data_IF_790789747861
#
_entry.id   IF_790789747861
#
_cell.length_a   1.000
_cell.length_b   1.000
_cell.length_c   1.000
_cell.angle_alpha   90.00
_cell.angle_beta   90.00
_cell.angle_gamma   90.00
#
_symmetry.space_group_name_H-M   'P 1'
#
loop_
_entity.id
_entity.type
_entity.pdbx_description
1 polymer ?
#
# COMPACT_ATOMS: atom_id res chain seq x y z
N UNK A 1 -8.29 -0.75 -42.73
CA UNK A 1 -7.38 -0.84 -41.62
C UNK A 1 -5.81 -0.90 -41.78
N UNK A 2 -5.48 0.44 -41.49
CA UNK A 2 -4.47 0.86 -41.63
C UNK A 2 -3.40 0.45 -40.15
N UNK A 3 -2.40 -0.99 -40.86
CA UNK A 3 -1.49 -1.16 -39.76
C UNK A 3 -0.52 0.06 -39.51
N UNK A 4 -0.26 0.68 -39.11
CA UNK A 4 1.23 1.73 -38.88
C UNK A 4 2.01 0.62 -38.36
N UNK A 5 3.17 0.83 -38.35
CA UNK A 5 4.38 0.26 -37.48
C UNK A 5 5.26 1.13 -36.11
N UNK A 6 5.60 0.55 -35.22
CA UNK A 6 6.08 1.16 -34.71
C UNK A 6 7.36 2.34 -35.18
N UNK A 7 8.14 2.06 -35.72
CA UNK A 7 8.68 3.32 -36.38
C UNK A 7 8.33 4.26 -36.94
N UNK A 8 7.12 4.18 -37.51
CA UNK A 8 6.38 5.04 -38.38
C UNK A 8 5.15 5.98 -37.23
N UNK A 9 4.93 5.23 -35.88
CA UNK A 9 4.30 5.97 -35.14
C UNK A 9 5.20 6.86 -34.06
N UNK A 10 6.59 6.25 -33.95
CA UNK A 10 7.71 6.90 -33.51
C UNK A 10 8.12 8.50 -34.32
N UNK A 11 8.23 8.32 -35.62
CA UNK A 11 8.63 9.34 -36.51
C UNK A 11 7.08 10.26 -36.62
N UNK A 12 6.14 9.76 -36.62
CA UNK A 12 4.58 10.79 -36.26
C UNK A 12 4.10 11.50 -35.24
N UNK A 13 4.92 10.98 -33.98
CA UNK A 13 5.14 11.67 -32.89
C UNK A 13 5.82 12.45 -32.30
N UNK A 14 7.34 12.58 -32.82
CA UNK A 14 8.83 13.04 -32.92
C UNK A 14 9.43 12.48 -32.22
N UNK A 15 8.94 11.12 -31.68
CA UNK A 15 10.08 10.35 -30.31
C UNK A 15 11.14 9.58 -30.99
N UNK A 16 11.63 9.40 -30.50
CA UNK A 16 13.29 8.10 -30.61
C UNK A 16 12.69 7.02 -31.05
N UNK A 17 12.95 6.09 -32.22
CA UNK A 17 12.09 4.72 -32.06
C UNK A 17 12.50 3.50 -31.38
N UNK A 18 13.58 4.11 -30.75
CA UNK A 18 13.79 3.18 -29.40
C UNK A 18 13.08 3.22 -27.80
N UNK A 19 12.99 4.56 -27.91
CA UNK A 19 12.18 4.81 -27.14
C UNK A 19 10.90 4.26 -26.80
N UNK A 20 10.18 5.19 -28.12
CA UNK A 20 8.06 4.43 -28.37
C UNK A 20 8.75 2.54 -28.45
N UNK A 21 9.32 1.72 -28.94
CA UNK A 21 9.44 0.60 -28.36
C UNK A 21 9.57 0.18 -27.32
N UNK A 22 10.37 0.47 -26.20
CA UNK A 22 10.66 0.53 -25.08
C UNK A 22 9.14 0.63 -24.22
N UNK A 23 8.80 1.81 -24.39
CA UNK A 23 7.23 2.23 -23.83
C UNK A 23 6.10 1.18 -24.68
N UNK A 24 6.03 0.84 -25.19
CA UNK A 24 5.12 0.00 -25.51
C UNK A 24 4.97 -1.69 -25.52
N UNK A 25 6.36 -1.81 -25.27
CA UNK A 25 6.79 -2.90 -24.41
C UNK A 25 6.24 -2.70 -22.92
N UNK A 26 6.55 -1.87 -22.36
CA UNK A 26 6.21 -1.13 -20.78
C UNK A 26 4.14 -1.18 -21.12
N UNK A 27 3.80 -0.86 -22.28
CA UNK A 27 2.53 -1.46 -21.94
C UNK A 27 1.96 -2.50 -22.34
N UNK A 28 2.86 -3.37 -22.10
CA UNK A 28 2.44 -5.06 -22.60
C UNK A 28 2.18 -5.29 -23.94
N UNK A 29 2.60 -4.20 -25.03
CA UNK A 29 2.88 -4.67 -26.34
C UNK A 29 4.02 -5.57 -26.32
N UNK A 30 3.27 -7.24 -26.87
CA UNK A 30 4.52 -8.05 -27.42
C UNK A 30 5.15 -7.53 -28.79
N UNK A 31 6.19 -6.35 -28.80
CA UNK A 31 6.91 -5.66 -29.41
C UNK A 31 8.39 -5.80 -29.37
N UNK A 32 8.91 -6.95 -30.59
CA UNK A 32 10.67 -7.11 -30.34
C UNK A 32 11.15 -6.30 -30.98
N UNK A 33 10.86 -5.58 -31.99
CA UNK A 33 11.38 -4.79 -33.51
C UNK A 33 10.61 -3.30 -33.29
N UNK A 34 11.21 -2.49 -33.87
CA UNK A 34 10.52 -1.36 -34.31
C UNK A 34 9.84 -1.33 -35.28
N UNK A 35 9.89 -2.70 -36.06
CA UNK A 35 9.31 -2.96 -37.60
C UNK A 35 7.53 -3.90 -37.67
N UNK A 36 7.33 -3.81 -36.12
CA UNK A 36 6.03 -4.95 -35.47
C UNK A 36 5.23 -3.86 -36.04
N UNK A 37 3.89 -4.19 -36.58
CA UNK A 37 2.90 -3.25 -36.51
C UNK A 37 2.02 -3.39 -35.38
N UNK A 38 1.35 -2.21 -34.70
CA UNK A 38 0.37 -2.16 -33.70
C UNK A 38 -1.31 -2.19 -34.61
N UNK A 39 -1.83 -2.44 -33.79
CA UNK A 39 -3.52 -2.79 -33.72
C UNK A 39 -4.09 -1.49 -33.19
N UNK A 40 -4.71 -0.99 -33.91
CA UNK A 40 -5.67 0.66 -33.84
C UNK A 40 -5.58 1.17 -32.33
N UNK A 41 -5.89 0.19 -31.27
CA UNK A 41 -6.02 0.45 -29.79
C UNK A 41 -4.77 0.93 -29.07
N UNK A 42 -3.73 -0.27 -29.76
CA UNK A 42 -2.21 -0.07 -29.09
C UNK A 42 -1.44 1.29 -29.52
N UNK A 43 -2.18 1.71 -30.70
CA UNK A 43 -1.87 3.24 -31.48
C UNK A 43 -2.33 4.04 -30.20
N UNK A 44 -3.58 3.95 -30.60
CA UNK A 44 -4.34 4.85 -29.40
C UNK A 44 -3.66 4.98 -27.71
N UNK A 45 -3.13 3.76 -27.37
CA UNK A 45 -2.76 4.10 -26.35
C UNK A 45 -0.94 4.60 -26.05
N UNK A 46 -0.46 4.51 -27.05
CA UNK A 46 0.78 5.23 -27.18
C UNK A 46 0.89 6.64 -27.67
N UNK A 47 0.21 7.08 -28.46
CA UNK A 47 -0.80 8.24 -28.93
C UNK A 47 -1.14 9.29 -27.78
N UNK A 48 -1.90 8.86 -27.01
CA UNK A 48 -2.93 9.45 -25.45
C UNK A 48 -1.29 9.69 -24.30
N UNK A 49 -0.46 8.62 -24.64
CA UNK A 49 0.97 8.86 -23.52
C UNK A 49 1.65 10.47 -23.64
N UNK A 50 1.82 10.34 -25.11
CA UNK A 50 2.56 11.45 -25.37
C UNK A 50 1.71 12.77 -26.14
N UNK A 51 0.47 12.67 -26.57
CA UNK A 51 0.08 13.92 -25.99
C UNK A 51 -0.48 14.59 -24.93
N UNK A 52 -0.21 13.53 -23.96
CA UNK A 52 -0.48 14.28 -22.23
C UNK A 52 0.50 14.99 -22.04
N UNK A 53 1.47 14.51 -22.25
CA UNK A 53 3.02 15.28 -22.10
C UNK A 53 3.31 16.80 -22.72
N UNK A 54 2.91 16.47 -24.06
CA UNK A 54 2.83 18.22 -24.46
C UNK A 54 2.02 19.63 -24.12
N UNK A 55 0.95 18.72 -23.38
CA UNK A 55 -0.09 19.79 -22.84
C UNK A 55 0.56 20.76 -21.34
N UNK A 56 2.08 20.42 -20.94
CA UNK A 56 2.73 21.32 -19.93
C UNK A 56 3.87 22.20 -20.42
N UNK A 57 3.16 23.16 -21.63
CA UNK A 57 3.78 24.43 -21.90
C UNK A 57 2.73 25.25 -22.84
N UNK A 58 1.85 26.09 -22.25
CA UNK A 58 1.34 27.40 -22.68
C UNK A 58 0.48 27.89 -21.75
N UNK A 59 0.89 29.13 -21.12
CA UNK A 59 0.26 29.28 -20.28
C UNK A 59 -1.11 30.45 -21.61
N UNK A 60 -2.11 30.68 -21.33
CA UNK A 60 -3.00 31.08 -21.45
C UNK A 60 -2.45 32.83 -22.83
N UNK A 61 -3.00 32.61 -23.48
CA UNK A 61 -3.65 33.91 -24.20
C UNK A 61 -4.63 33.98 -24.96
N UNK A 62 -5.74 34.46 -24.86
CA UNK A 62 -7.03 34.85 -25.59
C UNK A 62 -6.56 36.06 -25.36
N UNK A 63 -7.38 36.92 -27.13
CA UNK A 63 -7.42 38.62 -27.29
C UNK A 63 -8.56 39.16 -26.32
N UNK A 64 -8.31 39.83 -25.88
CA UNK A 64 -9.00 41.12 -26.31
C UNK A 64 -8.24 42.06 -26.14
N UNK A 65 -8.62 42.74 -27.51
CA UNK A 65 -8.66 44.43 -27.74
C UNK A 65 -9.10 45.53 -26.92
N UNK A 66 -8.86 46.62 -26.57
CA UNK A 66 -8.91 47.84 -27.09
C UNK A 66 -8.21 48.91 -25.96
N UNK A 67 -8.30 49.93 -26.99
CA UNK A 67 -7.72 51.27 -26.35
C UNK A 67 -6.51 52.14 -25.95
N UNK A 68 -5.81 52.07 -26.97
CA UNK A 68 -4.63 53.18 -26.67
C UNK A 68 -4.43 54.60 -26.20
N UNK A 69 -3.79 54.73 -25.46
CA UNK A 69 -3.30 56.01 -25.57
C UNK A 69 -2.02 56.20 -24.46
N UNK A 70 -0.67 56.35 -25.16
CA UNK A 70 0.49 57.71 -25.24
C UNK A 70 0.97 58.14 -24.01
N UNK A 71 2.28 58.08 -24.51
CA UNK A 71 3.16 58.63 -24.00
C UNK A 71 3.64 58.64 -22.34
N UNK A 72 4.63 58.50 -21.42
CA UNK A 72 5.91 59.49 -22.04
C UNK A 72 7.66 58.65 -21.74
N UNK A 73 8.55 59.85 -21.24
CA UNK A 73 9.61 59.29 -21.55
C UNK A 73 10.53 59.44 -20.16
N UNK A 74 11.83 58.77 -20.04
CA UNK A 74 12.86 59.89 -19.19
C UNK A 74 13.11 59.23 -18.19
N UNK A 75 14.14 58.29 -17.46
CA UNK A 75 15.93 58.60 -17.63
C UNK A 75 16.54 57.87 -16.79
N UNK A 76 17.12 57.31 -17.98
CA UNK A 76 19.00 56.67 -16.96
C UNK A 76 19.80 58.01 -17.39
N UNK A 77 20.74 58.06 -16.39
CA UNK A 77 22.39 57.57 -16.47
C UNK A 77 23.27 57.32 -15.14
N UNK A 78 24.13 56.26 -14.99
CA UNK A 78 25.35 56.49 -15.11
C UNK A 78 26.13 55.24 -14.99
N UNK A 79 27.03 55.31 -15.84
CA UNK A 79 27.89 54.31 -16.21
C UNK A 79 29.63 54.58 -15.76
N UNK A 80 30.34 53.95 -15.38
CA UNK A 80 32.00 53.73 -15.74
C UNK A 80 32.79 52.69 -15.09
N UNK A 81 33.86 52.24 -16.03
CA UNK A 81 34.83 51.53 -15.74
C UNK A 81 35.81 51.96 -15.83
N UNK A 82 36.72 51.07 -14.84
CA UNK A 82 38.16 50.87 -15.39
C UNK A 82 39.26 50.92 -14.13
N UNK A 83 39.87 49.76 -14.52
CA UNK A 83 41.22 49.57 -14.55
C UNK A 83 42.17 49.70 -13.95
N UNK A 84 42.84 48.36 -13.05
CA UNK A 84 44.57 48.06 -12.81
C UNK A 84 45.35 49.08 -12.60
N UNK A 85 46.49 48.95 -11.44
CA UNK A 85 47.23 48.17 -10.96
C UNK A 85 48.21 49.08 -9.66
N UNK A 86 48.57 48.09 -8.93
CA UNK A 86 50.26 48.32 -8.73
C UNK A 86 50.27 46.81 -7.57
N UNK A 87 51.48 45.99 -7.61
CA UNK A 87 52.11 45.17 -7.20
C UNK A 87 53.09 45.60 -6.49
N UNK A 88 53.46 44.97 -5.07
CA UNK A 88 54.60 44.52 -4.21
C UNK A 88 54.50 44.24 -2.92
N UNK A 89 55.19 43.65 -2.63
CA UNK A 89 55.45 42.08 -2.91
C UNK A 89 55.64 41.43 -1.16
N UNK A 90 55.25 40.08 -1.09
CA UNK A 90 56.11 38.71 -0.44
C UNK A 90 55.31 37.62 -0.44
N UNK A 91 56.21 36.69 -0.97
CA UNK A 91 55.57 34.96 -1.12
C UNK A 91 55.38 34.17 -0.06
N UNK A 92 54.71 33.41 -0.25
CA UNK A 92 53.68 32.94 0.69
C UNK A 92 54.41 31.63 1.55
N UNK A 93 53.48 31.00 2.63
CA UNK A 93 53.67 30.23 3.27
C UNK A 93 52.83 29.33 3.28
N UNK A 94 52.56 27.91 3.25
CA UNK A 94 51.70 27.32 3.10
C UNK A 94 50.76 27.10 4.73
N UNK A 95 49.73 27.41 5.33
CA UNK A 95 49.17 26.34 6.63
C UNK A 95 47.85 25.65 5.90
N UNK A 96 47.32 24.85 6.43
CA UNK A 96 46.34 24.54 6.02
C UNK A 96 44.97 24.58 7.19
N UNK A 97 43.44 24.92 6.67
CA UNK A 97 42.55 24.90 7.64
C UNK A 97 42.28 24.10 8.31
N UNK A 98 41.82 24.25 9.55
CA UNK A 98 41.71 23.36 10.94
C UNK A 98 40.34 22.94 10.69
N UNK A 99 40.29 21.87 10.21
CA UNK A 99 38.80 20.70 10.71
C UNK A 99 38.45 20.38 11.98
N UNK A 100 36.80 20.50 12.02
CA UNK A 100 35.88 20.45 12.96
C UNK A 100 36.51 18.83 13.58
N UNK A 101 36.48 18.76 15.15
CA UNK A 101 36.78 17.30 15.93
C UNK A 101 35.67 16.68 15.83
N UNK A 102 35.97 15.13 15.38
CA UNK A 102 34.97 13.95 15.59
C UNK A 102 34.79 13.70 17.41
N UNK A 103 33.88 13.32 17.45
CA UNK A 103 33.58 12.73 18.51
C UNK A 103 34.05 10.97 18.85
N UNK A 104 34.63 10.35 19.51
CA UNK A 104 35.98 9.09 19.32
C UNK A 104 34.41 7.77 19.29
N UNK A 105 34.90 7.05 18.18
CA UNK A 105 34.74 5.56 17.88
C UNK A 105 34.86 4.48 18.95
N UNK A 106 33.33 4.21 19.09
CA UNK A 106 32.76 2.84 20.00
C UNK A 106 33.77 1.96 19.30
N UNK A 107 34.66 1.19 19.96
CA UNK A 107 35.03 -0.20 19.36
C UNK A 107 34.27 -1.39 18.90
N UNK A 108 33.87 -2.10 18.37
CA UNK A 108 32.88 -3.10 18.08
C UNK A 108 33.51 -4.48 18.96
N UNK A 109 32.52 -4.58 20.08
CA UNK A 109 32.96 -5.83 21.04
C UNK A 109 33.34 -7.22 20.11
N UNK A 110 34.46 -7.74 21.11
CA UNK A 110 35.24 -9.06 20.26
C UNK A 110 34.02 -10.26 20.54
N UNK A 111 34.00 -10.89 18.99
CA UNK A 111 33.13 -12.28 19.29
C UNK A 111 34.10 -12.73 19.57
N UNK A 112 33.99 -14.21 20.88
CA UNK A 112 34.61 -14.94 21.28
C UNK A 112 35.09 -16.24 20.23
N UNK A 113 36.31 -16.50 20.34
CA UNK A 113 36.55 -17.40 19.02
C UNK A 113 35.93 -18.84 20.03
N UNK A 114 35.02 -19.34 18.82
CA UNK A 114 35.10 -20.88 19.25
C UNK A 114 35.60 -21.76 19.06
N UNK A 115 36.23 -22.66 19.62
CA UNK A 115 37.34 -23.74 19.12
C UNK A 115 36.46 -24.71 17.91
N UNK A 116 37.41 -25.25 17.30
CA UNK A 116 36.77 -26.38 16.70
C UNK A 116 36.44 -27.67 16.97
N UNK A 117 37.14 -28.18 18.26
CA UNK A 117 36.17 -28.80 19.16
C UNK A 117 34.69 -28.57 19.58
N UNK A 118 34.12 -27.79 19.60
CA UNK A 118 32.91 -27.53 20.09
C UNK A 118 31.57 -27.55 19.38
N UNK A 119 32.60 -27.02 18.09
CA UNK A 119 31.75 -26.89 16.93
C UNK A 119 30.92 -28.47 16.27
N UNK A 120 32.11 -29.41 16.39
CA UNK A 120 31.85 -30.91 15.68
C UNK A 120 31.14 -31.26 16.76
N UNK A 121 30.48 -31.02 17.95
CA UNK A 121 29.83 -31.71 18.98
C UNK A 121 28.32 -31.36 18.91
N UNK A 122 27.94 -29.77 17.88
CA UNK A 122 27.26 -29.58 18.06
C UNK A 122 26.06 -29.84 16.84
N UNK A 123 27.11 -29.91 15.56
CA UNK A 123 26.84 -30.59 14.44
C UNK A 123 26.69 -31.98 14.57
N UNK A 124 27.13 -33.14 15.57
CA UNK A 124 26.74 -34.16 15.45
C UNK A 124 25.71 -34.49 16.36
N UNK A 125 25.22 -33.75 17.29
CA UNK A 125 24.40 -33.59 18.22
C UNK A 125 22.70 -33.38 17.47
N UNK A 126 22.77 -32.37 16.12
CA UNK A 126 21.77 -31.54 15.37
C UNK A 126 21.46 -32.55 15.10
N UNK A 127 22.24 -33.38 14.08
CA UNK A 127 21.63 -34.00 13.00
C UNK A 127 21.10 -35.77 13.42
N UNK A 128 21.96 -36.34 15.00
CA UNK A 128 21.32 -37.12 15.58
C UNK A 128 20.35 -37.24 16.42
N UNK A 129 19.86 -35.82 16.65
CA UNK A 129 18.37 -35.41 16.72
C UNK A 129 17.30 -35.41 15.85
N UNK A 130 18.03 -35.01 14.58
CA UNK A 130 16.90 -34.68 13.46
C UNK A 130 16.84 -36.10 12.93
N UNK A 131 18.15 -37.22 13.39
CA UNK A 131 17.02 -38.41 12.71
C UNK A 131 16.22 -39.30 13.57
N UNK A 132 16.54 -39.02 15.10
CA UNK A 132 15.60 -39.28 16.13
C UNK A 132 14.05 -38.82 16.07
N UNK A 133 14.02 -37.53 15.46
CA UNK A 133 12.80 -37.10 15.12
C UNK A 133 11.96 -37.30 13.92
N UNK A 134 13.04 -37.59 12.85
CA UNK A 134 12.14 -38.45 12.26
C UNK A 134 11.83 -40.07 12.16
N UNK A 135 12.38 -40.81 12.95
CA UNK A 135 11.76 -41.96 13.32
C UNK A 135 10.84 -42.21 14.11
N UNK A 136 10.81 -41.01 15.04
CA UNK A 136 9.71 -40.77 16.12
C UNK A 136 8.25 -40.26 14.86
N UNK A 137 8.49 -39.48 14.29
CA UNK A 137 7.46 -39.22 12.99
C UNK A 137 6.94 -40.69 12.54
N UNK A 138 7.56 -40.92 11.58
CA UNK A 138 7.17 -42.21 10.75
C UNK A 138 6.67 -43.66 12.14
N UNK A 139 6.97 -43.68 12.88
CA UNK A 139 6.44 -44.93 13.70
C UNK A 139 4.80 -44.00 14.12
N UNK A 140 4.44 -43.06 14.13
CA UNK A 140 3.50 -42.58 14.36
C UNK A 140 2.73 -42.85 12.96
N UNK A 141 3.37 -42.55 12.06
CA UNK A 141 2.22 -42.73 10.85
C UNK A 141 1.83 -44.00 10.53
N UNK A 142 3.33 -45.03 11.09
CA UNK A 142 2.51 -46.32 10.66
C UNK A 142 1.68 -47.12 11.74
N UNK A 143 0.97 -46.28 12.97
CA UNK A 143 0.03 -46.75 13.82
C UNK A 143 -0.99 -46.62 13.57
N UNK A 144 -1.34 -45.57 12.37
CA UNK A 144 -2.71 -45.60 11.62
C UNK A 144 -3.33 -44.41 12.70
N UNK A 145 -2.25 -43.42 13.30
CA UNK A 145 -3.01 -42.32 13.88
C UNK A 145 -2.96 -41.26 12.89
N UNK A 146 -3.95 -40.93 12.75
CA UNK A 146 -4.64 -40.19 11.82
C UNK A 146 -4.59 -38.49 12.78
N UNK A 147 -4.09 -37.47 12.49
CA UNK A 147 -4.59 -36.66 12.78
C UNK A 147 -5.63 -36.07 12.92
N UNK A 148 -6.25 -36.21 14.20
CA UNK A 148 -7.80 -35.68 14.15
C UNK A 148 -7.54 -34.09 14.20
N UNK A 149 -7.76 -33.33 13.25
CA UNK A 149 -8.65 -32.24 13.06
C UNK A 149 -9.80 -31.85 13.49
N UNK A 150 -9.44 -31.69 14.91
CA UNK A 150 -11.28 -31.45 15.98
C UNK A 150 -11.65 -30.22 14.90
N UNK A 151 -12.25 -30.87 13.79
CA UNK A 151 -13.72 -29.60 13.83
C UNK A 151 -13.90 -29.28 14.98
N UNK A 152 -13.54 -27.65 15.20
CA UNK A 152 -14.66 -27.71 16.65
C UNK A 152 -16.00 -26.67 16.28
N UNK A 153 -16.87 -27.98 16.03
CA UNK A 153 -18.23 -27.54 16.35
C UNK A 153 -18.07 -26.76 17.47
N UNK A 154 -18.19 -25.28 17.19
CA UNK A 154 -18.51 -24.63 18.21
C UNK A 154 -20.57 -24.56 17.76
N UNK A 155 -20.90 -25.12 18.90
CA UNK A 155 -22.45 -25.25 18.78
C UNK A 155 -22.73 -23.65 19.34
N UNK A 156 -22.91 -23.39 17.77
CA UNK A 156 -23.73 -21.57 17.88
C UNK A 156 -24.97 -22.22 18.07
N UNK A 157 -25.39 -22.15 19.63
CA UNK A 157 -27.35 -21.96 19.95
C UNK A 157 -27.88 -21.59 19.07
N UNK A 158 -29.08 -21.82 18.11
CA UNK A 158 -29.65 -20.75 17.57
C UNK A 158 -30.59 -20.45 17.76
N UNK A 159 -30.17 -19.07 18.43
CA UNK A 159 -31.56 -17.86 18.63
C UNK A 159 -31.01 -16.90 18.35
N UNK A 160 -30.91 -16.42 17.29
CA UNK A 160 -30.54 -14.82 17.00
C UNK A 160 -31.23 -14.35 15.44
N UNK A 161 -32.82 -14.21 15.13
CA UNK A 161 -33.16 -13.60 14.39
C UNK A 161 -32.72 -12.48 13.89
N UNK A 162 -31.91 -12.11 13.26
CA UNK A 162 -30.95 -11.00 12.64
C UNK A 162 -31.71 -10.32 11.21
N UNK A 163 -33.05 -9.69 11.56
CA UNK A 163 -33.30 -9.15 10.60
C UNK A 163 -32.54 -8.22 9.94
N UNK A 164 -31.86 -7.78 8.51
CA UNK A 164 -31.62 -7.31 7.62
C UNK A 164 -30.24 -6.64 8.32
N UNK A 165 -28.97 -6.80 7.04
CA UNK A 165 -27.71 -6.88 7.05
C UNK A 165 -26.69 -6.92 8.28
N UNK A 166 -27.37 -8.36 8.53
CA UNK A 166 -26.19 -9.36 9.29
C UNK A 166 -25.83 -10.29 8.23
N UNK A 167 -24.22 -10.16 8.60
CA UNK A 167 -23.68 -11.00 7.40
C UNK A 167 -23.65 -12.48 8.18
N UNK A 168 -24.09 -13.24 7.16
CA UNK A 168 -24.73 -14.27 7.57
C UNK A 168 -23.40 -15.30 7.30
N UNK A 169 -22.61 -15.12 8.99
CA UNK A 169 -21.53 -15.87 9.43
C UNK A 169 -21.56 -17.83 8.74
N UNK A 170 -22.76 -18.46 8.81
CA UNK A 170 -22.53 -19.16 7.76
C UNK A 170 -22.54 -20.05 6.79
N UNK A 171 -22.59 -18.89 5.80
CA UNK A 171 -22.55 -18.95 4.74
C UNK A 171 -21.30 -18.30 4.08
N UNK A 172 -20.82 -17.54 5.28
CA UNK A 172 -19.27 -17.08 4.88
C UNK A 172 -18.06 -18.37 5.43
N UNK A 173 -18.87 -18.73 6.24
CA UNK A 173 -17.47 -20.36 6.60
C UNK A 173 -17.55 -21.07 5.48
N UNK A 174 -18.46 -21.16 5.04
CA UNK A 174 -18.87 -22.83 3.94
C UNK A 174 -18.02 -21.64 2.72
N UNK A 175 -18.27 -20.55 2.00
CA UNK A 175 -17.33 -20.12 0.88
C UNK A 175 -16.31 -20.25 1.01
N UNK A 176 -15.67 -19.51 2.73
CA UNK A 176 -14.49 -19.52 2.73
C UNK A 176 -13.53 -21.04 2.07
N UNK A 177 -14.72 -21.60 2.89
CA UNK A 177 -13.46 -23.43 2.40
C UNK A 177 -13.72 -23.62 0.92
N UNK A 178 -14.99 -23.08 0.30
CA UNK A 178 -15.09 -23.14 -1.48
C UNK A 178 -13.72 -22.17 -2.29
N UNK A 179 -13.63 -21.15 -1.43
CA UNK A 179 -12.44 -20.38 -1.88
C UNK A 179 -10.94 -21.26 -1.87
N UNK A 180 -10.96 -21.28 -0.39
CA UNK A 180 -9.44 -21.93 -0.06
C UNK A 180 -10.00 -23.26 -0.84
N UNK A 181 -9.97 -23.64 -1.32
CA UNK A 181 -10.63 -25.41 -2.22
C UNK A 181 -9.79 -25.32 -3.38
N UNK A 182 -10.76 -24.02 -4.20
CA UNK A 182 -10.72 -23.78 -5.25
C UNK A 182 -9.72 -23.35 -5.75
N UNK A 183 -8.58 -22.28 -5.28
CA UNK A 183 -7.34 -21.70 -5.44
C UNK A 183 -6.58 -22.88 -5.12
N UNK A 184 -6.55 -23.82 -4.36
CA UNK A 184 -5.67 -24.86 -4.03
C UNK A 184 -5.58 -25.62 -4.74
N UNK A 185 -4.75 -25.72 -5.98
CA UNK A 185 -4.54 -26.65 -6.95
C UNK A 185 -3.17 -27.11 -7.20
N UNK A 186 -2.83 -28.37 -7.01
CA UNK A 186 -1.52 -29.32 -6.80
C UNK A 186 -0.72 -29.37 -8.12
N UNK A 187 0.68 -29.27 -7.97
CA UNK A 187 1.48 -29.63 -8.99
C UNK A 187 1.68 -31.34 -9.27
N UNK A 188 1.44 -32.14 -8.52
CA UNK A 188 1.23 -33.30 -8.90
C UNK A 188 -0.09 -33.70 -9.49
N UNK A 189 0.23 -34.54 -10.92
CA UNK A 189 -1.14 -35.14 -11.78
C UNK A 189 -1.80 -36.37 -11.12
N UNK A 190 -1.04 -37.19 -9.85
CA UNK A 190 -2.28 -37.93 -9.26
C UNK A 190 -2.82 -37.03 -7.60
N UNK A 191 -2.50 -36.40 -7.80
CA UNK A 191 -3.54 -35.10 -6.77
C UNK A 191 -4.49 -34.01 -7.22
N UNK A 192 -4.18 -34.75 -8.51
CA UNK A 192 -5.05 -33.09 -9.15
C UNK A 192 -6.45 -33.83 -9.30
N UNK A 193 -6.72 -35.06 -9.47
CA UNK A 193 -7.69 -35.63 -9.65
C UNK A 193 -9.02 -35.63 -8.60
N UNK A 194 -8.39 -35.89 -7.59
CA UNK A 194 -8.69 -35.79 -6.13
C UNK A 194 -8.82 -33.85 -5.43
N UNK A 195 -8.22 -33.09 -6.26
CA UNK A 195 -8.19 -31.67 -6.04
C UNK A 195 -9.81 -31.41 -7.36
N UNK A 196 -9.93 -32.15 -8.06
CA UNK A 196 -11.00 -31.76 -9.04
C UNK A 196 -12.74 -32.37 -8.23
N UNK A 197 -12.14 -33.54 -7.71
CA UNK A 197 -13.74 -34.39 -6.62
C UNK A 197 -13.61 -32.92 -5.43
N UNK A 198 -12.86 -32.82 -4.93
CA UNK A 198 -12.97 -31.94 -3.69
C UNK A 198 -14.30 -30.43 -4.08
N UNK A 199 -13.13 -29.97 -5.48
CA UNK A 199 -14.25 -28.86 -5.91
C UNK A 199 -15.84 -29.10 -6.23
N UNK A 200 -15.86 -30.11 -6.99
CA UNK A 200 -16.76 -30.78 -7.81
C UNK A 200 -17.99 -31.12 -6.42
N UNK A 201 -17.42 -31.52 -5.19
CA UNK A 201 -18.35 -32.02 -4.10
C UNK A 201 -18.83 -30.71 -3.71
N UNK A 202 -19.02 -29.33 -3.95
CA UNK A 202 -19.21 -28.20 -3.53
C UNK A 202 -20.81 -27.71 -4.37
N UNK A 203 -21.02 -28.13 -5.48
CA UNK A 203 -21.96 -27.90 -6.46
C UNK A 203 -23.01 -28.97 -6.34
N UNK A 204 -22.93 -30.02 -5.37
CA UNK A 204 -23.85 -30.87 -5.22
C UNK A 204 -24.74 -32.19 -7.11
N UNK A 205 -24.56 -30.83 -7.96
CA UNK A 205 -24.79 -31.68 -8.71
C UNK A 205 -23.88 -31.49 -9.92
N UNK A 206 -23.88 -32.73 -10.82
CA UNK A 206 -23.01 -32.65 -12.34
C UNK A 206 -23.74 -31.63 -12.99
N UNK A 207 -22.91 -30.08 -12.82
CA UNK A 207 -23.27 -29.26 -14.01
C UNK A 207 -22.61 -29.74 -15.27
N UNK A 208 -23.01 -29.36 -16.36
CA UNK A 208 -23.16 -29.92 -17.68
C UNK A 208 -21.86 -29.04 -18.41
N UNK A 209 -20.60 -29.23 -17.81
CA UNK A 209 -19.21 -28.87 -18.21
C UNK A 209 -19.12 -29.69 -19.63
N UNK A 210 -18.96 -28.71 -20.23
CA UNK A 210 -18.65 -29.34 -22.07
C UNK A 210 -17.87 -28.78 -21.97
N UNK A 211 -16.84 -30.03 -21.93
CA UNK A 211 -15.37 -29.58 -21.26
C UNK A 211 -14.80 -29.90 -22.45
N UNK A 212 -14.07 -28.56 -23.37
CA UNK A 212 -12.91 -28.72 -23.84
C UNK A 212 -11.31 -28.44 -23.30
N UNK A 213 -11.10 -29.54 -22.48
CA UNK A 213 -9.81 -29.72 -22.29
C UNK A 213 -9.35 -28.32 -21.19
N UNK A 214 -10.21 -28.08 -20.24
CA UNK A 214 -9.83 -27.31 -18.99
C UNK A 214 -9.19 -27.79 -18.29
N UNK A 215 -7.27 -27.65 -18.08
CA UNK A 215 -6.97 -28.07 -17.80
C UNK A 215 -6.39 -27.31 -16.85
N UNK A 216 -6.57 -27.25 -15.52
CA UNK A 216 -6.12 -26.00 -14.33
C UNK A 216 -4.48 -26.21 -14.01
N UNK A 217 -4.36 -24.86 -14.15
CA UNK A 217 -2.53 -24.77 -13.64
C UNK A 217 -2.30 -25.46 -12.24
N UNK A 218 -1.12 -25.35 -11.71
CA UNK A 218 -1.10 -25.29 -10.65
C UNK A 218 -1.37 -24.13 -9.52
N UNK A 219 -1.71 -24.08 -8.49
CA UNK A 219 -1.79 -23.08 -7.83
C UNK A 219 -1.81 -23.11 -6.52
N UNK A 220 -1.43 -22.02 -5.29
CA UNK A 220 -1.72 -21.94 -4.35
C UNK A 220 -2.17 -20.64 -3.22
N UNK A 221 -3.25 -21.11 -2.86
CA UNK A 221 -4.01 -20.01 -1.92
C UNK A 221 -3.33 -19.49 -1.18
N UNK A 222 -2.74 -17.89 -1.12
CA UNK A 222 -2.48 -16.90 -0.47
C UNK A 222 -3.65 -16.38 0.89
N UNK A 223 -4.29 -15.73 0.18
CA UNK A 223 -5.51 -15.34 1.34
C UNK A 223 -6.75 -14.76 0.13
N UNK A 224 -8.05 -14.41 0.93
CA UNK A 224 -9.37 -14.09 0.37
C UNK A 224 -9.48 -12.94 1.47
N UNK A 225 -10.02 -11.88 1.31
CA UNK A 225 -11.14 -10.85 1.47
C UNK A 225 -12.49 -11.07 1.05
N UNK A 226 -13.74 -11.31 1.66
CA UNK A 226 -14.97 -11.10 1.29
C UNK A 226 -15.26 -10.04 1.16
N UNK A 227 -15.59 -9.40 -0.27
CA UNK A 227 -15.84 -8.14 -0.64
C UNK A 227 -17.63 -7.65 -0.19
N UNK A 228 -18.38 -8.51 -0.79
CA UNK A 228 -19.73 -8.90 -0.47
C UNK A 228 -20.28 -10.04 -0.67
N UNK A 229 -21.52 -10.46 0.42
CA UNK A 229 -22.14 -11.16 0.80
C UNK A 229 -23.69 -11.03 0.26
N UNK A 230 -24.63 -11.47 -0.47
CA UNK A 230 -25.90 -11.06 -1.12
C UNK A 230 -26.42 -12.82 -0.61
N UNK A 231 -27.88 -12.66 -0.78
CA UNK A 231 -28.85 -13.71 -0.93
C UNK A 231 -28.01 -15.31 -1.64
N UNK A 232 -27.62 -14.49 -2.79
CA UNK A 232 -28.06 -15.85 -3.98
C UNK A 232 -25.87 -15.62 -4.48
N UNK A 233 -25.24 -14.56 -4.18
CA UNK A 233 -23.73 -14.45 -4.65
C UNK A 233 -22.69 -13.89 -3.61
N UNK A 234 -21.53 -14.13 -3.49
CA UNK A 234 -20.85 -14.12 -2.93
C UNK A 234 -19.22 -13.60 -3.77
N UNK A 235 -18.79 -12.00 -3.59
CA UNK A 235 -17.32 -11.94 -4.18
C UNK A 235 -16.53 -11.86 -3.07
N UNK A 236 -15.12 -12.20 -3.23
CA UNK A 236 -13.97 -12.44 -2.74
C UNK A 236 -13.02 -11.85 -3.57
N UNK A 237 -11.89 -10.76 -2.60
CA UNK A 237 -10.94 -10.63 -3.31
C UNK A 237 -9.71 -11.95 -2.70
N UNK A 238 -9.16 -12.38 -4.00
CA UNK A 238 -8.66 -13.15 -3.34
C UNK A 238 -6.82 -12.93 -4.35
N UNK A 239 -6.26 -13.72 -3.42
CA UNK A 239 -4.66 -13.58 -3.70
C UNK A 239 -4.08 -14.85 -3.83
N UNK A 240 -3.66 -15.07 -4.88
CA UNK A 240 -3.04 -16.66 -5.20
C UNK A 240 -1.71 -16.68 -5.89
N UNK A 241 -0.52 -18.08 -5.84
CA UNK A 241 0.13 -18.15 -6.70
C UNK A 241 0.00 -18.85 -7.82
N UNK A 242 0.02 -18.77 -8.85
CA UNK A 242 0.16 -19.13 -10.30
C UNK A 242 0.92 -20.20 -10.29
N UNK A 243 0.64 -21.06 -11.26
CA UNK A 243 1.71 -21.80 -11.09
C UNK A 243 2.00 -22.12 -13.24
N UNK A 244 2.95 -21.63 -13.37
CA UNK A 244 3.40 -21.71 -14.97
C UNK A 244 4.33 -23.18 -15.00
N UNK A 245 3.50 -24.05 -15.62
CA UNK A 245 4.65 -25.26 -16.36
C UNK A 245 5.05 -24.79 -17.21
N UNK A 246 6.44 -25.25 -17.10
CA UNK A 246 7.74 -25.16 -18.49
C UNK A 246 8.01 -26.82 -17.95
N UNK A 247 8.14 -27.35 -19.35
CA UNK A 247 8.62 -28.49 -19.48
C UNK A 247 10.09 -28.39 -19.62
N UNK A 248 11.29 -28.98 -18.98
CA UNK A 248 12.49 -28.98 -19.54
C UNK A 248 13.11 -30.08 -19.51
N UNK A 249 13.98 -30.57 -20.85
CA UNK A 249 14.49 -31.44 -21.34
C UNK A 249 15.66 -31.89 -20.20
N UNK A 250 15.36 -32.72 -19.15
CA UNK A 250 17.09 -33.50 -18.42
C UNK A 250 17.44 -34.42 -19.03
N UNK A 251 19.15 -34.32 -19.44
CA UNK A 251 19.82 -35.50 -20.09
C UNK A 251 20.21 -36.03 -19.00
N UNK A 252 20.33 -37.28 -18.48
CA UNK A 252 20.78 -38.42 -17.59
C UNK A 252 21.38 -39.37 -18.26
N UNK A 253 23.01 -38.67 -18.39
CA UNK A 253 23.76 -39.74 -19.64
C UNK A 253 23.04 -39.65 -20.64
N UNK A 254 22.26 -40.93 -21.54
CA UNK A 254 22.22 -41.43 -23.04
C UNK A 254 20.51 -40.84 -22.87
N UNK A 255 19.80 -40.74 -21.92
CA UNK A 255 18.46 -40.67 -21.89
C UNK A 255 17.92 -38.82 -21.07
N UNK A 256 17.37 -39.27 -22.35
CA UNK A 256 16.72 -37.68 -22.26
C UNK A 256 15.33 -37.95 -21.46
N UNK A 257 14.86 -37.43 -20.04
CA UNK A 257 14.07 -37.10 -19.32
C UNK A 257 13.08 -35.71 -19.35
N UNK A 258 11.79 -35.68 -19.69
CA UNK A 258 11.04 -34.70 -19.59
C UNK A 258 10.71 -34.48 -17.92
N UNK A 259 10.85 -33.20 -17.12
CA UNK A 259 10.39 -32.71 -16.19
C UNK A 259 9.85 -31.68 -16.17
N UNK A 260 8.84 -31.44 -15.73
CA UNK A 260 7.77 -30.02 -15.54
C UNK A 260 8.48 -29.24 -14.30
N UNK A 261 8.64 -28.33 -14.44
CA UNK A 261 9.33 -27.17 -13.55
C UNK A 261 8.14 -26.05 -13.66
N UNK A 262 7.24 -26.00 -12.29
CA UNK A 262 6.73 -25.04 -12.11
C UNK A 262 7.24 -23.72 -11.70
N UNK A 263 6.82 -22.36 -12.10
CA UNK A 263 6.77 -21.31 -11.52
C UNK A 263 5.69 -20.18 -10.83
N UNK A 264 6.12 -20.31 -9.90
CA UNK A 264 4.71 -19.34 -8.95
C UNK A 264 4.84 -17.86 -9.13
N UNK A 265 3.88 -17.28 -9.96
CA UNK A 265 3.63 -15.65 -9.68
C UNK A 265 2.33 -15.27 -9.06
N UNK A 266 2.47 -14.18 -8.43
CA UNK A 266 1.61 -14.06 -7.65
C UNK A 266 0.34 -12.68 -8.43
N UNK A 267 -1.01 -13.49 -8.29
CA UNK A 267 -2.15 -12.61 -9.11
C UNK A 267 -3.42 -12.19 -7.33
N UNK A 268 -3.70 -11.37 -8.37
CA UNK A 268 -5.21 -10.93 -7.40
C UNK A 268 -6.25 -10.54 -8.26
N UNK A 269 -7.27 -11.41 -7.63
CA UNK A 269 -8.48 -10.88 -8.72
C UNK A 269 -9.78 -10.82 -7.56
N UNK A 270 -10.95 -10.12 -8.59
CA UNK A 270 -12.29 -10.67 -7.68
C UNK A 270 -12.87 -11.82 -8.20
N UNK A 271 -12.99 -12.67 -7.60
CA UNK A 271 -14.14 -14.05 -7.58
C UNK A 271 -15.26 -14.23 -7.10
N UNK A 272 -16.18 -14.05 -8.01
CA UNK A 272 -17.47 -14.01 -7.42
C UNK A 272 -18.17 -15.33 -7.83
N UNK A 273 -18.96 -15.87 -6.76
CA UNK A 273 -19.43 -17.66 -6.59
C UNK A 273 -20.85 -17.38 -6.34
N UNK A 274 -21.92 -18.11 -7.07
CA UNK A 274 -23.05 -18.46 -7.12
C UNK A 274 -23.38 -18.93 -6.14
N UNK A 275 -24.18 -19.34 -5.50
CA UNK A 275 -24.77 -20.60 -4.25
C UNK A 275 -26.20 -20.14 -3.91
N UNK A 276 -26.17 -21.21 -2.98
CA UNK A 276 -27.69 -21.08 -2.68
C UNK A 276 -27.61 -21.79 -1.55
N UNK A 277 -29.01 -21.79 -0.97
CA UNK A 277 -29.13 -22.31 0.73
C UNK A 277 -30.61 -22.90 0.45
N UNK A 278 -30.68 -24.53 0.73
CA UNK A 278 -31.43 -25.27 1.19
C UNK A 278 -31.51 -26.17 2.94
N UNK A 279 -32.55 -25.52 2.90
CA UNK A 279 -32.91 -25.97 4.78
C UNK A 279 -31.59 -25.20 5.38
N UNK A 280 -30.45 -26.05 6.43
CA UNK A 280 -29.43 -25.61 6.70
C UNK A 280 -28.22 -25.56 5.90
N UNK A 281 -28.45 -26.31 4.82
CA UNK A 281 -27.35 -26.62 3.88
C UNK A 281 -26.82 -25.36 2.77
N UNK A 282 -25.81 -25.05 2.28
CA UNK A 282 -25.45 -24.67 1.32
C UNK A 282 -24.72 -25.24 0.13
N UNK A 283 -24.41 -24.67 -0.95
CA UNK A 283 -24.41 -25.43 -2.53
C UNK A 283 -24.16 -24.34 -3.08
N UNK A 284 -22.95 -24.73 -3.95
CA UNK A 284 -22.65 -23.22 -5.22
C UNK A 284 -23.04 -23.93 -6.15
N UNK A 285 -23.91 -22.80 -6.96
CA UNK A 285 -25.30 -23.10 -7.94
C UNK A 285 -24.58 -22.92 -9.17
N UNK A 286 -23.74 -22.20 -9.08
CA UNK A 286 -23.49 -22.29 -11.01
C UNK A 286 -21.80 -21.96 -10.54
N UNK A 287 -21.26 -22.01 -11.74
CA UNK A 287 -19.68 -21.97 -12.48
C UNK A 287 -19.32 -20.27 -11.36
N UNK A 288 -17.67 -20.16 -10.39
CA UNK A 288 -17.43 -19.06 -10.59
C UNK A 288 -17.15 -18.05 -11.49
N UNK A 289 -16.70 -16.98 -11.07
CA UNK A 289 -16.40 -15.91 -12.51
C UNK A 289 -15.56 -14.61 -12.01
N UNK A 290 -14.66 -14.94 -12.38
CA UNK A 290 -13.65 -13.78 -12.54
C UNK A 290 -13.56 -12.44 -12.91
N UNK A 291 -13.53 -11.18 -11.92
CA UNK A 291 -13.35 -10.07 -12.18
C UNK A 291 -12.02 -8.80 -11.97
N UNK A 292 -11.52 -7.97 -12.64
CA UNK A 292 -10.60 -7.08 -12.30
C UNK A 292 -11.40 -6.39 -10.74
N UNK A 293 -9.93 -6.31 -10.32
CA UNK A 293 -10.08 -5.94 -8.74
C UNK A 293 -10.11 -3.91 -9.38
N UNK A 294 -11.30 -3.43 -8.97
CA UNK A 294 -11.57 -2.27 -9.09
C UNK A 294 -10.33 -1.03 -8.07
N UNK A 295 -9.71 -0.16 -8.82
CA UNK A 295 -9.12 0.66 -7.94
C UNK A 295 -10.46 1.41 -6.95
N UNK A 296 -9.74 1.45 -5.50
CA UNK A 296 -10.50 1.85 -4.17
C UNK A 296 -9.68 3.22 -4.09
N UNK A 297 -8.80 3.85 -5.06
CA UNK A 297 -8.38 5.51 -4.51
C UNK A 297 -8.95 5.77 -4.95
N UNK A 298 -9.77 7.18 -4.51
CA UNK A 298 -10.86 8.18 -4.98
C UNK A 298 -9.51 9.25 -5.56
N UNK A 299 -9.72 10.08 -6.73
CA UNK A 299 -8.95 10.66 -7.58
C UNK A 299 -9.01 11.78 -6.53
N UNK A 300 -8.22 12.98 -7.04
CA UNK A 300 -8.17 14.28 -6.22
C UNK A 300 -9.77 15.29 -6.83
N UNK A 301 -10.13 14.52 -8.03
CA UNK A 301 -11.56 15.61 -8.17
C UNK A 301 -12.14 15.54 -7.77
N UNK A 302 -12.75 14.26 -6.77
CA UNK A 302 -13.80 13.54 -6.14
C UNK A 302 -13.56 13.78 -4.27
N UNK A 303 -12.57 14.33 -3.89
CA UNK A 303 -12.50 14.64 -2.41
C UNK A 303 -12.60 16.26 -2.48
N UNK A 304 -12.71 16.56 -1.26
CA UNK A 304 -13.11 18.30 -0.61
C UNK A 304 -11.60 18.58 -0.30
N UNK A 305 -11.37 19.86 -0.66
CA UNK A 305 -9.68 20.51 -0.15
C UNK A 305 -9.73 20.31 1.00
N UNK A 306 -9.19 20.41 2.03
CA UNK A 306 -8.44 20.76 3.33
C UNK A 306 -7.63 21.65 3.59
N UNK A 307 -8.14 23.35 4.11
CA UNK A 307 -7.05 24.04 4.05
C UNK A 307 -6.71 24.21 5.88
N UNK A 308 -5.53 25.02 5.89
CA UNK A 308 -5.61 25.52 7.52
C UNK A 308 -6.18 26.99 7.34
N UNK A 309 -6.94 27.05 8.70
CA UNK A 309 -7.57 27.94 8.77
C UNK A 309 -6.68 29.25 8.84
N UNK A 310 -6.65 30.30 8.18
CA UNK A 310 -5.90 31.42 8.04
C UNK A 310 -7.40 32.32 9.04
N UNK A 311 -8.37 32.07 9.06
CA UNK A 311 -9.23 33.44 9.62
C UNK A 311 -8.78 33.27 11.38
N UNK A 312 -8.43 34.39 11.88
CA UNK A 312 -8.71 34.97 13.17
C UNK A 312 -7.67 35.23 13.55
N UNK A 313 -6.39 36.35 13.87
CA UNK A 313 -5.54 36.37 14.19
C UNK A 313 -6.03 36.73 15.77
N UNK A 314 -5.40 35.67 17.14
CA UNK A 314 -5.40 35.90 18.38
C UNK A 314 -3.68 37.00 18.35
N UNK A 315 -4.23 37.73 19.42
CA UNK A 315 -2.83 38.57 19.62
C UNK A 315 -1.38 37.35 20.29
N UNK A 316 -0.17 37.66 19.72
CA UNK A 316 0.84 36.84 20.14
C UNK A 316 1.51 36.32 21.47
N UNK A 317 0.99 37.77 22.87
CA UNK A 317 0.67 36.84 23.91
C UNK A 317 0.03 35.88 24.27
N UNK A 318 -1.90 36.01 23.84
CA UNK A 318 -2.41 34.60 23.58
C UNK A 318 -2.33 33.44 22.95
N UNK A 319 -1.35 33.50 21.86
CA UNK A 319 -1.14 32.88 21.17
C UNK A 319 -0.36 31.52 21.68
N UNK A 320 1.19 32.71 22.47
CA UNK A 320 2.15 31.98 23.14
C UNK A 320 1.18 30.96 24.59
N UNK A 321 0.30 31.60 25.23
CA UNK A 321 -0.28 30.97 26.14
C UNK A 321 -1.06 29.59 25.99
N UNK A 322 -1.89 30.06 24.61
CA UNK A 322 -2.46 28.78 23.90
C UNK A 322 -1.31 27.70 23.50
N UNK A 323 -0.17 27.78 23.07
CA UNK A 323 0.71 26.46 22.47
C UNK A 323 1.35 26.04 23.52
N UNK A 324 1.47 26.95 24.66
CA UNK A 324 2.09 26.43 26.39
C UNK A 324 0.94 25.02 26.57
N UNK A 325 -0.36 25.73 26.32
CA UNK A 325 -1.32 24.97 27.05
C UNK A 325 -1.66 23.73 26.14
N UNK A 326 -1.61 23.85 24.65
CA UNK A 326 -1.52 22.86 23.54
C UNK A 326 -0.50 21.57 23.77
N UNK A 327 0.65 22.26 23.74
CA UNK A 327 1.85 21.43 23.99
C UNK A 327 1.71 20.31 25.63
N UNK A 328 1.34 21.15 26.42
CA UNK A 328 1.20 20.57 28.34
C UNK A 328 -0.05 19.44 27.74
N UNK A 329 -1.33 19.84 26.59
CA UNK A 329 -2.21 19.07 26.48
C UNK A 329 -1.70 17.62 26.01
N UNK A 330 -0.54 17.75 24.86
CA UNK A 330 -0.39 16.49 24.42
C UNK A 330 0.89 15.48 24.63
N UNK A 331 1.44 16.18 25.59
CA UNK A 331 2.43 15.93 26.37
C UNK A 331 1.36 14.57 27.14
N UNK A 332 0.43 15.23 27.98
CA UNK A 332 -0.34 15.12 28.95
C UNK A 332 -0.96 13.62 28.74
N UNK A 333 -1.35 13.78 27.42
CA UNK A 333 -2.44 12.77 26.22
C UNK A 333 -1.28 11.71 25.74
N UNK A 334 -0.04 11.58 26.35
CA UNK A 334 0.74 10.39 25.87
C UNK A 334 1.64 9.92 27.10
N UNK A 335 1.48 10.82 28.23
CA UNK A 335 2.28 10.61 29.18
C UNK A 335 1.27 10.17 30.91
N UNK A 336 0.43 11.49 30.51
CA UNK A 336 -0.23 11.37 32.49
C UNK A 336 -1.88 11.81 31.69
N UNK A 337 -2.83 10.35 32.38
CA UNK A 337 -4.40 10.62 32.01
C UNK A 337 -5.10 11.07 33.29
N UNK A 338 -4.12 11.33 34.37
CA UNK A 338 -5.16 11.83 35.24
C UNK A 338 -5.05 13.38 35.23
N UNK A 339 -3.86 13.85 35.04
CA UNK A 339 -3.09 15.63 33.55
C UNK A 339 -4.23 15.28 32.87
N UNK A 340 -4.25 14.86 32.28
CA UNK A 340 -4.86 15.01 31.07
C UNK A 340 -6.50 14.97 30.86
N UNK A 341 -7.30 14.21 32.28
CA UNK A 341 -8.81 14.18 32.74
C UNK A 341 -8.87 16.03 32.99
N UNK A 342 -7.80 16.56 33.67
CA UNK A 342 -7.78 17.79 34.35
C UNK A 342 -8.18 19.01 33.48
N UNK A 343 -7.61 18.63 32.41
CA UNK A 343 -7.67 19.35 31.29
C UNK A 343 -8.08 20.02 29.85
N UNK A 344 -8.29 18.33 30.01
CA UNK A 344 -9.38 18.24 28.95
C UNK A 344 -10.76 17.22 28.79
N UNK A 345 -11.86 16.97 27.83
CA UNK A 345 -12.64 15.95 27.83
C UNK A 345 -12.42 15.57 26.19
N UNK A 346 -12.61 14.07 26.19
CA UNK A 346 -12.90 13.79 24.85
C UNK A 346 -11.53 13.00 24.47
N UNK A 347 -10.42 13.05 25.41
CA UNK A 347 -8.91 12.37 24.82
C UNK A 347 -9.11 11.10 25.85
N UNK A 348 -7.87 10.11 25.58
CA UNK A 348 -8.00 9.10 26.66
C UNK A 348 -6.62 8.80 26.44
N UNK A 349 -5.60 8.58 27.72
CA UNK A 349 -4.13 8.25 27.67
C UNK A 349 -3.92 7.48 26.27
N UNK A 350 -3.13 8.16 25.44
CA UNK A 350 -2.12 7.39 24.60
C UNK A 350 -1.07 6.79 24.72
N UNK A 351 -0.49 5.71 25.46
CA UNK A 351 0.47 4.85 25.88
C UNK A 351 1.31 4.55 24.64
N UNK A 352 0.61 4.31 23.85
CA UNK A 352 1.46 3.52 22.46
C UNK A 352 2.19 4.88 21.26
N UNK A 353 1.92 5.93 21.88
CA UNK A 353 2.99 6.79 21.31
C UNK A 353 3.54 7.78 22.03
N UNK A 354 4.69 8.87 21.91
CA UNK A 354 4.95 10.17 22.36
C UNK A 354 5.15 11.18 21.60
N UNK A 355 4.27 11.95 21.85
CA UNK A 355 3.87 13.30 21.57
C UNK A 355 6.00 14.50 21.61
N UNK A 356 6.33 14.77 20.17
CA UNK A 356 7.42 15.32 20.05
C UNK A 356 7.50 16.90 19.94
N UNK A 357 6.62 17.48 18.70
CA UNK A 357 6.22 18.89 18.78
C UNK A 357 4.77 19.14 18.19
N UNK A 358 4.60 20.30 18.34
CA UNK A 358 3.46 21.21 18.18
C UNK A 358 3.90 21.96 17.07
N UNK A 359 4.11 22.03 15.73
CA UNK A 359 4.72 22.03 14.46
C UNK A 359 3.95 23.30 13.95
N UNK A 360 2.90 23.36 13.38
CA UNK A 360 1.97 24.48 13.37
C UNK A 360 0.43 24.73 14.01
N UNK A 361 -0.08 25.99 14.80
CA UNK A 361 -1.39 25.67 15.58
C UNK A 361 -1.53 27.27 15.37
N UNK A 362 -3.02 27.42 15.03
CA UNK A 362 -3.98 28.23 14.16
C UNK A 362 -5.10 28.46 15.98
N UNK A 363 -5.23 29.77 16.48
CA UNK A 363 -6.32 29.91 17.00
C UNK A 363 -7.59 30.72 16.74
N UNK A 364 -8.76 30.73 16.74
CA UNK A 364 -9.57 31.51 16.29
C UNK A 364 -10.23 31.91 17.71
N UNK A 365 -10.33 32.99 18.14
CA UNK A 365 -11.37 33.18 18.90
C UNK A 365 -12.51 33.22 18.61
N UNK A 366 -13.32 32.10 19.09
CA UNK A 366 -15.28 32.43 19.42
C UNK A 366 -16.15 33.78 20.01
N UNK A 367 -15.25 34.30 20.82
CA UNK A 367 -15.91 34.83 21.85
C UNK A 367 -15.83 34.70 22.99
N UNK A 368 -16.47 35.09 24.20
CA UNK A 368 -16.52 34.42 25.22
C UNK A 368 -15.31 33.21 26.41
N UNK A 369 -14.29 34.10 26.00
CA UNK A 369 -12.75 33.38 25.92
C UNK A 369 -12.70 32.24 25.40
N UNK A 370 -13.64 31.75 24.51
CA UNK A 370 -13.70 30.31 23.99
C UNK A 370 -12.18 30.49 22.51
N UNK A 371 -11.28 29.45 22.42
CA UNK A 371 -10.73 29.60 20.80
C UNK A 371 -11.25 28.20 20.31
N UNK A 372 -10.97 28.59 18.85
CA UNK A 372 -11.06 26.93 18.14
C UNK A 372 -9.88 26.89 17.82
N UNK A 373 -9.22 25.84 18.09
CA UNK A 373 -7.55 25.51 18.27
C UNK A 373 -8.24 24.28 16.41
N UNK A 374 -6.76 24.73 15.81
CA UNK A 374 -6.19 23.93 14.42
C UNK A 374 -4.98 23.50 14.26
N UNK A 375 -4.22 22.48 14.89
CA UNK A 375 -3.32 22.51 15.13
C UNK A 375 -2.61 20.66 14.64
N UNK A 376 -1.30 20.89 14.27
CA UNK A 376 -0.25 19.61 13.53
C UNK A 376 0.82 19.76 14.76
N UNK A 377 0.59 18.11 15.17
CA UNK A 377 1.76 18.09 16.03
C UNK A 377 2.23 16.87 15.01
N UNK A 378 3.82 16.63 15.80
CA UNK A 378 4.18 15.08 15.48
C UNK A 378 4.25 14.69 16.43
N UNK A 379 4.19 12.80 16.33
CA UNK A 379 4.05 11.81 17.47
C UNK A 379 5.08 11.21 16.85
N UNK A 380 5.93 10.39 18.17
CA UNK A 380 6.24 9.30 17.74
C UNK A 380 5.86 7.66 18.30
N UNK A 381 5.90 6.37 17.01
CA UNK A 381 5.80 5.31 17.66
C UNK A 381 6.63 4.56 17.32
N UNK A 382 6.30 2.92 17.45
CA UNK A 382 7.54 2.17 16.86
C UNK A 382 7.91 2.22 15.35
N UNK A 383 6.90 2.87 14.48
CA UNK A 383 7.29 2.59 13.14
C UNK A 383 8.07 4.34 12.57
N UNK A 384 8.56 4.46 13.79
CA UNK A 384 8.93 6.30 13.66
C UNK A 384 8.21 7.60 13.90
N UNK A 385 8.74 8.37 13.28
CA UNK A 385 7.70 9.58 13.43
C UNK A 385 6.05 9.91 13.05
N UNK A 386 5.49 10.80 13.07
CA UNK A 386 4.38 10.61 11.83
C UNK A 386 3.78 11.89 12.46
N UNK A 387 2.97 12.48 11.66
CA UNK A 387 1.84 14.13 11.78
C UNK A 387 0.85 13.27 12.10
N UNK A 388 -0.21 14.56 12.84
CA UNK A 388 -1.70 14.46 13.40
C UNK A 388 -1.93 15.85 13.44
N UNK A 389 -3.33 15.61 12.92
CA UNK A 389 -3.67 17.29 12.46
C UNK A 389 -5.38 16.90 13.33
N UNK A 390 -5.33 18.00 14.37
CA UNK A 390 -6.33 18.30 15.37
C UNK A 390 -7.16 19.57 14.98
N UNK A 391 -8.13 19.19 15.38
CA UNK A 391 -9.17 20.58 16.10
C UNK A 391 -10.27 20.16 17.36
N UNK A 392 -9.78 20.92 17.72
CA UNK A 392 -10.63 21.16 18.58
C UNK A 392 -11.10 22.35 19.96
N UNK A 393 -11.59 22.76 20.82
CA UNK A 393 -12.09 23.68 21.22
C UNK A 393 -11.07 23.98 22.59
N UNK A 394 -10.82 25.18 22.95
CA UNK A 394 -9.84 25.69 24.16
C UNK A 394 -11.01 27.00 24.58
N UNK A 395 -11.37 26.71 25.99
CA UNK A 395 -11.80 27.33 27.04
C UNK A 395 -10.98 27.75 28.19
N UNK A 396 -10.99 29.13 28.06
CA UNK A 396 -10.02 29.56 28.96
C UNK A 396 -11.02 29.92 30.15
N UNK A 397 -10.34 29.18 31.63
CA UNK A 397 -10.52 29.12 32.89
C UNK A 397 -9.51 30.45 33.46
N UNK A 398 -10.32 30.47 35.48
CA UNK A 398 -10.14 30.98 35.71
C UNK A 398 -8.70 31.89 35.70
N UNK A 399 -8.02 30.69 35.91
CA UNK A 399 -6.22 30.18 36.11
C UNK A 399 -5.26 29.44 34.81
N UNK A 400 -6.35 28.73 34.11
CA UNK A 400 -5.73 27.36 33.17
C UNK A 400 -6.91 27.51 31.87
N UNK A 401 -6.65 26.93 31.15
CA UNK A 401 -7.38 26.73 29.85
C UNK A 401 -8.05 24.80 29.86
N UNK A 402 -9.09 24.71 29.34
CA UNK A 402 -9.15 23.55 29.12
C UNK A 402 -9.89 23.22 27.86
N UNK A 403 -9.64 22.12 27.19
CA UNK A 403 -9.74 21.40 25.95
C UNK A 403 -10.98 20.36 25.73
N UNK A 404 -12.17 20.55 24.56
CA UNK A 404 -13.35 19.43 24.27
C UNK A 404 -13.19 19.78 23.07
N UNK A 405 -14.25 18.95 22.35
CA UNK A 405 -14.21 19.18 21.04
C UNK A 405 -13.37 18.14 20.03
N UNK A 406 -12.71 17.34 20.15
CA UNK A 406 -11.65 16.85 19.58
C UNK A 406 -12.13 16.40 18.28
N UNK A 407 -11.18 16.80 17.50
CA UNK A 407 -11.56 15.60 15.60
C UNK A 407 -10.07 16.03 15.03
N UNK A 408 -9.52 14.88 14.87
CA UNK A 408 -8.63 14.14 14.06
C UNK A 408 -8.59 14.25 12.41
N UNK A 409 -9.05 16.07 12.24
CA UNK A 409 -8.96 16.46 10.61
C UNK A 409 -8.60 17.84 10.90
N UNK A 410 -7.85 17.70 9.24
CA UNK A 410 -8.01 19.62 9.23
C UNK A 410 -9.53 20.17 8.76
N UNK A 411 -10.11 21.60 9.02
CA UNK A 411 -10.84 21.89 8.62
C UNK A 411 -11.36 22.04 6.90
N UNK A 412 -12.40 21.91 6.35
CA UNK A 412 -12.62 21.99 4.83
C UNK A 412 -12.65 23.30 4.30
N UNK A 413 -11.63 23.15 3.08
CA UNK A 413 -12.06 24.44 2.63
C UNK A 413 -13.25 24.67 1.55
N UNK A 414 -13.54 25.78 1.39
CA UNK A 414 -14.93 25.99 0.63
C UNK A 414 -13.63 26.29 -1.05
N UNK A 415 -13.88 25.28 -1.79
CA UNK A 415 -14.22 25.45 -3.00
C UNK A 415 -13.93 26.54 -3.41
N UNK A 416 -12.96 27.40 -3.63
CA UNK A 416 -13.59 29.28 -4.72
C UNK A 416 -13.99 28.43 -6.22
#
# INVERSE_FOLDING_TARGET
MSKIKIYELADKLGVERKELLSKAQEFGISAKSTSKSLSDAEVLKLENFYKKSDTSEVIEKEECESEMKVSETTKIPEKKESKFSLLSSRKPEKNKPKMLKKQPNEKPPKLKKMSAKQAGALVVGGVVFLFIANVALGSLVASGYKPTHKIIREEVSATQKASGNGLDLQAKNYLDGFVQTYFTFPEDEKEQETAVKDINAYFVQNLPVISQGIQRTPSKFEGAVMMSLTDNEATYKVTYSAGEVTTKEVKKGKDTTKQNVVKYHDETTLFTIPYQKVGSAYYISDEPYFSSVPDLQATENQVPTKMWSDSGKTSDSVKKDLDKFTKSLFTAYTTDGDTLKLISKGLSLNKGQEFKSLDQATYESKGDNKYHAVVQITMKNALGTHVENYQFTIEKQKQSYFATDFKHTLPEGKKE
#
